data_IF_559997114584
#
_entry.id   IF_559997114584
#
_cell.length_a   1.000
_cell.length_b   1.000
_cell.length_c   1.000
_cell.angle_alpha   90.00
_cell.angle_beta   90.00
_cell.angle_gamma   90.00
#
_symmetry.space_group_name_H-M   'P 1'
#
loop_
_entity.id
_entity.type
_entity.pdbx_description
1 polymer ?
#
# COMPACT_ATOMS: atom_id res chain seq x y z
N UNK A 1 -19.82 32.33 -23.39
CA UNK A 1 -20.22 31.27 -22.47
C UNK A 1 -20.58 29.60 -22.27
N UNK A 2 -19.85 29.22 -23.99
CA UNK A 2 -20.10 28.04 -24.36
C UNK A 2 -18.84 27.10 -24.08
N UNK A 3 -17.54 28.12 -23.99
CA UNK A 3 -16.43 27.16 -23.14
C UNK A 3 -16.20 27.10 -21.36
N UNK A 4 -17.45 27.63 -20.78
CA UNK A 4 -17.04 27.04 -19.28
C UNK A 4 -17.99 25.93 -18.81
N UNK A 5 -18.68 25.57 -19.86
CA UNK A 5 -19.59 24.22 -20.04
C UNK A 5 -18.66 23.04 -20.64
N UNK A 6 -18.15 23.04 -21.08
CA UNK A 6 -16.66 22.13 -21.11
C UNK A 6 -16.00 21.81 -20.54
N UNK A 7 -15.42 22.36 -19.43
CA UNK A 7 -14.73 22.46 -18.21
C UNK A 7 -15.35 21.95 -17.25
N UNK A 8 -16.49 21.53 -16.96
CA UNK A 8 -17.27 21.17 -16.09
C UNK A 8 -17.58 19.59 -15.77
N UNK A 9 -17.22 18.95 -16.89
CA UNK A 9 -17.36 17.32 -17.13
C UNK A 9 -16.18 16.65 -16.24
N UNK A 10 -15.42 17.66 -15.89
CA UNK A 10 -14.15 16.83 -15.09
C UNK A 10 -14.37 17.02 -13.58
N UNK A 11 -15.11 17.26 -13.18
CA UNK A 11 -15.64 17.55 -11.85
C UNK A 11 -15.66 16.19 -11.36
N UNK A 12 -16.86 15.49 -12.50
CA UNK A 12 -17.62 14.38 -11.92
C UNK A 12 -16.75 13.11 -11.76
N UNK A 13 -15.13 12.83 -11.29
CA UNK A 13 -14.45 12.30 -10.95
C UNK A 13 -13.90 11.64 -9.67
N UNK A 14 -14.88 12.29 -8.82
CA UNK A 14 -14.97 12.84 -6.99
C UNK A 14 -16.39 12.05 -7.13
N UNK A 15 -17.14 11.55 -7.61
CA UNK A 15 -18.32 10.87 -7.39
C UNK A 15 -18.41 9.44 -7.58
N UNK A 16 -18.47 9.17 -5.89
CA UNK A 16 -18.36 7.44 -6.10
C UNK A 16 -19.51 6.58 -7.04
N UNK A 17 -18.62 5.84 -8.07
CA UNK A 17 -19.94 5.59 -8.57
C UNK A 17 -20.80 4.75 -7.12
N UNK A 18 -22.00 4.68 -7.57
CA UNK A 18 -22.87 3.55 -6.72
C UNK A 18 -23.35 2.42 -7.65
N UNK A 19 -22.80 1.39 -6.38
CA UNK A 19 -23.14 0.13 -6.65
C UNK A 19 -24.10 -0.34 -7.77
N UNK A 20 -24.03 -0.84 -8.67
CA UNK A 20 -24.80 -1.88 -9.07
C UNK A 20 -26.46 -1.86 -9.44
N UNK A 21 -27.15 -1.23 -10.13
CA UNK A 21 -28.41 -1.87 -10.69
C UNK A 21 -27.88 -1.68 -12.38
N UNK A 22 -28.15 -2.47 -13.19
CA UNK A 22 -27.90 -3.03 -14.39
C UNK A 22 -28.93 -1.92 -15.04
N UNK A 23 -29.47 -0.75 -14.44
CA UNK A 23 -30.32 0.45 -14.98
C UNK A 23 -29.78 1.08 -15.91
N UNK A 24 -29.62 1.33 -16.95
CA UNK A 24 -29.65 1.73 -18.56
C UNK A 24 -28.71 3.03 -17.55
N UNK A 25 -27.31 2.76 -18.16
CA UNK A 25 -26.12 3.90 -17.79
C UNK A 25 -27.08 5.09 -18.33
N UNK A 26 -26.92 6.18 -17.18
CA UNK A 26 -27.82 7.38 -17.35
C UNK A 26 -26.91 8.11 -18.93
N UNK A 27 -27.82 8.56 -20.07
CA UNK A 27 -27.10 8.99 -20.91
C UNK A 27 -25.76 10.36 -20.39
N UNK A 28 -24.62 10.67 -21.18
CA UNK A 28 -23.63 11.40 -20.82
C UNK A 28 -24.47 12.42 -20.71
N UNK A 29 -25.55 12.98 -21.42
CA UNK A 29 -26.24 14.05 -20.89
C UNK A 29 -27.10 13.96 -19.91
N UNK A 30 -27.56 13.14 -19.44
CA UNK A 30 -27.97 13.10 -18.22
C UNK A 30 -27.59 13.62 -16.74
N UNK A 31 -26.15 12.81 -16.50
CA UNK A 31 -24.80 13.24 -16.05
C UNK A 31 -24.30 14.69 -15.91
N UNK A 32 -24.36 14.90 -17.25
CA UNK A 32 -24.23 16.64 -17.20
C UNK A 32 -25.24 17.50 -16.37
N UNK A 33 -26.20 17.64 -16.75
CA UNK A 33 -27.38 17.47 -16.15
C UNK A 33 -27.64 17.71 -14.74
N UNK A 34 -27.35 16.49 -13.78
CA UNK A 34 -27.16 16.09 -12.48
C UNK A 34 -26.26 17.15 -12.28
N UNK A 35 -24.76 16.74 -12.65
CA UNK A 35 -23.58 17.84 -12.14
C UNK A 35 -23.96 19.47 -12.26
N UNK A 36 -23.95 19.63 -13.12
CA UNK A 36 -24.83 20.87 -13.41
C UNK A 36 -25.99 21.30 -12.27
N UNK A 37 -26.92 21.02 -11.33
CA UNK A 37 -27.69 20.99 -10.49
C UNK A 37 -26.79 21.10 -9.45
N UNK A 38 -26.32 19.70 -9.24
CA UNK A 38 -25.33 19.81 -7.72
C UNK A 38 -24.59 21.08 -7.97
N UNK A 39 -23.91 21.47 -8.37
CA UNK A 39 -23.12 22.83 -8.44
C UNK A 39 -23.89 24.21 -8.20
N UNK A 40 -25.26 24.15 -8.63
CA UNK A 40 -25.76 24.96 -8.70
C UNK A 40 -26.95 25.31 -7.23
N UNK A 41 -26.71 24.18 -6.67
CA UNK A 41 -27.59 24.05 -5.17
C UNK A 41 -25.96 24.13 -4.09
N UNK A 42 -24.73 24.54 -4.52
CA UNK A 42 -23.68 25.18 -3.76
C UNK A 42 -23.53 26.58 -3.28
N UNK A 43 -23.57 26.71 -2.03
CA UNK A 43 -23.11 27.97 -1.56
C UNK A 43 -22.32 28.59 -2.66
N UNK A 44 -22.34 29.85 -2.83
CA UNK A 44 -21.08 31.00 -3.75
C UNK A 44 -19.65 30.62 -3.13
N UNK A 45 -19.74 30.65 -1.94
CA UNK A 45 -18.53 29.77 -1.21
C UNK A 45 -17.65 28.99 -1.81
N UNK A 46 -18.83 27.82 -1.32
CA UNK A 46 -18.12 26.41 -1.89
C UNK A 46 -18.09 26.26 -3.38
N UNK A 47 -18.72 26.90 -4.04
CA UNK A 47 -18.53 27.44 -5.81
C UNK A 47 -16.99 27.85 -6.15
N UNK A 48 -16.54 28.79 -5.16
CA UNK A 48 -15.63 29.45 -5.24
C UNK A 48 -14.25 28.64 -5.14
N UNK A 49 -14.47 27.78 -3.71
CA UNK A 49 -13.35 26.66 -3.48
C UNK A 49 -13.42 25.84 -4.12
N UNK A 50 -14.53 25.13 -5.18
CA UNK A 50 -14.34 24.60 -5.82
C UNK A 50 -13.64 24.76 -7.56
N UNK A 51 -14.05 25.77 -8.06
CA UNK A 51 -13.12 26.60 -8.81
C UNK A 51 -11.61 26.68 -8.63
N UNK A 52 -11.43 26.98 -7.66
CA UNK A 52 -9.68 26.89 -6.95
C UNK A 52 -9.74 25.83 -6.97
N UNK A 53 -10.05 24.62 -6.57
CA UNK A 53 -9.52 23.01 -6.62
C UNK A 53 -9.09 23.18 -7.77
N UNK A 54 -10.23 23.42 -8.89
CA UNK A 54 -10.38 22.69 -10.42
C UNK A 54 -9.01 23.38 -11.11
N UNK A 55 -9.15 24.53 -10.36
CA UNK A 55 -8.10 25.24 -11.41
C UNK A 55 -6.70 25.09 -10.95
N UNK A 56 -5.94 24.56 -9.69
CA UNK A 56 -5.41 24.10 -9.42
C UNK A 56 -4.99 22.97 -9.92
N UNK A 57 -6.20 21.53 -10.39
CA UNK A 57 -5.46 20.70 -10.76
C UNK A 57 -5.33 20.76 -12.24
N UNK A 58 -6.21 21.86 -13.02
CA UNK A 58 -5.54 22.28 -14.41
C UNK A 58 -3.87 22.21 -14.87
N UNK A 59 -3.58 23.34 -13.50
CA UNK A 59 -1.89 23.68 -13.60
C UNK A 59 -1.74 21.94 -13.59
N UNK A 60 -1.96 20.88 -12.99
CA UNK A 60 -0.83 20.10 -12.89
C UNK A 60 -0.52 19.28 -14.18
N UNK A 61 0.78 18.70 -14.36
CA UNK A 61 1.48 18.08 -15.13
C UNK A 61 0.29 17.19 -15.63
N UNK A 62 0.72 16.28 -16.78
CA UNK A 62 0.04 15.40 -17.55
C UNK A 62 0.31 14.12 -16.25
N UNK A 63 1.08 13.73 -16.40
CA UNK A 63 1.76 12.92 -15.26
C UNK A 63 1.13 12.87 -14.07
N UNK A 64 1.08 14.39 -13.26
CA UNK A 64 0.89 14.52 -12.65
C UNK A 64 -0.78 14.10 -11.84
N UNK A 65 -1.41 14.87 -12.87
CA UNK A 65 -2.96 14.28 -13.57
C UNK A 65 -3.07 12.93 -13.65
N UNK A 66 -2.22 12.18 -14.01
CA UNK A 66 -2.65 10.58 -14.26
C UNK A 66 -2.37 10.21 -12.82
N UNK A 67 -1.31 10.52 -12.20
CA UNK A 67 -1.03 9.77 -11.11
C UNK A 67 -2.29 10.34 -10.04
N UNK A 68 -2.71 11.45 -9.67
CA UNK A 68 -4.16 11.97 -8.81
C UNK A 68 -5.16 10.59 -9.30
N UNK A 69 -5.36 10.49 -10.67
CA UNK A 69 -6.36 9.48 -11.06
C UNK A 69 -6.36 8.16 -10.57
N UNK A 70 -4.96 7.30 -11.06
CA UNK A 70 -4.71 6.34 -10.32
C UNK A 70 -5.06 5.93 -8.77
N UNK A 71 -4.33 7.28 -7.85
CA UNK A 71 -4.95 7.43 -6.12
C UNK A 71 -6.35 7.22 -6.55
N UNK A 72 -7.54 8.07 -7.55
CA UNK A 72 -8.72 7.79 -7.42
C UNK A 72 -9.33 6.41 -7.46
N UNK A 73 -8.66 5.93 -8.46
CA UNK A 73 -9.03 4.96 -9.13
C UNK A 73 -8.20 3.06 -7.90
N UNK A 74 -7.65 3.71 -7.34
CA UNK A 74 -6.79 2.55 -6.16
C UNK A 74 -8.13 2.99 -4.71
N UNK A 75 -8.61 4.05 -4.70
CA UNK A 75 -9.25 4.27 -3.49
C UNK A 75 -10.19 3.99 -3.48
N UNK A 76 -11.12 4.25 -4.89
CA UNK A 76 -12.07 3.37 -4.88
C UNK A 76 -12.72 1.69 -5.13
N UNK A 77 -11.14 1.20 -5.64
CA UNK A 77 -11.38 -0.20 -5.62
C UNK A 77 -11.11 -0.68 -4.42
N UNK A 78 -10.45 0.29 -3.20
CA UNK A 78 -10.33 0.10 -1.65
C UNK A 78 -11.23 0.37 -1.70
N UNK A 79 -12.25 1.06 -1.60
CA UNK A 79 -13.79 1.16 -0.81
C UNK A 79 -15.19 0.06 -1.57
N UNK A 80 -15.01 -0.34 -2.74
CA UNK A 80 -15.38 -1.60 -3.19
C UNK A 80 -15.41 -2.88 -2.57
N UNK A 81 -13.77 -2.79 -2.17
CA UNK A 81 -13.02 -4.48 -1.47
C UNK A 81 -14.03 -4.19 0.11
N UNK A 82 -13.48 -3.20 0.89
CA UNK A 82 -14.38 -2.63 1.99
C UNK A 82 -15.96 -3.43 1.98
N UNK A 83 -16.37 -2.98 1.33
CA UNK A 83 -17.80 -3.35 1.16
C UNK A 83 -18.32 -5.03 1.28
N UNK A 84 -17.40 -5.11 0.17
CA UNK A 84 -16.96 -7.18 0.06
C UNK A 84 -16.86 -7.61 1.72
N UNK A 85 -16.19 -6.90 2.23
CA UNK A 85 -15.52 -7.65 3.20
C UNK A 85 -16.70 -7.18 4.82
N UNK A 86 -17.57 -6.62 4.26
CA UNK A 86 -18.37 -6.51 5.35
C UNK A 86 -19.77 -7.72 5.37
N UNK A 87 -19.90 -8.25 6.36
CA UNK A 87 -21.03 -9.54 6.70
C UNK A 87 -22.10 -9.23 5.73
N UNK A 88 -22.96 -10.13 5.18
CA UNK A 88 -24.00 -9.98 4.23
C UNK A 88 -25.14 -9.11 5.43
N UNK A 89 -25.33 -9.75 6.72
CA UNK A 89 -26.13 -8.55 7.59
C UNK A 89 -25.32 -7.23 7.94
N UNK A 90 -24.21 -7.12 7.56
CA UNK A 90 -23.72 -5.37 7.90
C UNK A 90 -23.88 -5.12 6.38
N UNK A 91 -23.95 -5.86 5.34
CA UNK A 91 -24.20 -4.65 4.53
C UNK A 91 -25.77 -4.48 4.25
N UNK A 92 -26.13 -5.38 4.16
CA UNK A 92 -27.98 -5.13 4.34
C UNK A 92 -28.25 -4.11 4.89
N UNK A 93 -27.75 -3.81 6.61
CA UNK A 93 -28.01 -2.70 7.53
C UNK A 93 -27.15 -1.85 7.03
N UNK A 94 -26.01 -2.10 6.45
CA UNK A 94 -25.20 -0.62 5.57
C UNK A 94 -26.28 0.22 4.75
N UNK A 95 -27.14 -0.61 3.47
CA UNK A 95 -27.86 -0.76 2.93
C UNK A 95 -28.97 0.75 3.34
N UNK A 96 -29.30 0.71 4.52
CA UNK A 96 -30.70 1.29 5.30
C UNK A 96 -29.97 2.43 5.47
N UNK A 97 -28.77 2.90 6.06
CA UNK A 97 -28.01 4.32 6.48
C UNK A 97 -28.67 5.21 5.26
N UNK A 98 -28.75 6.63 5.98
CA UNK A 98 -28.34 7.65 5.34
C UNK A 98 -27.29 7.61 4.62
N UNK A 99 -27.03 8.42 3.47
CA UNK A 99 -25.98 8.72 2.61
C UNK A 99 -24.42 9.48 2.80
N UNK A 100 -24.96 9.87 3.44
CA UNK A 100 -24.07 10.93 5.16
C UNK A 100 -23.13 9.52 5.87
N UNK A 101 -23.85 9.35 6.78
CA UNK A 101 -23.63 7.62 7.60
C UNK A 101 -22.60 7.36 6.76
N UNK A 102 -23.51 6.16 5.22
CA UNK A 102 -22.87 5.47 4.28
C UNK A 102 -21.43 6.02 4.11
N UNK A 103 -21.35 7.29 3.71
CA UNK A 103 -19.92 8.03 3.51
C UNK A 103 -18.78 8.08 4.45
N UNK A 104 -19.57 7.84 5.72
CA UNK A 104 -18.41 8.25 6.81
C UNK A 104 -18.03 6.78 7.28
N UNK A 105 -19.12 6.24 7.39
CA UNK A 105 -18.46 4.34 7.17
C UNK A 105 -17.68 4.14 6.31
N UNK A 106 -17.97 3.87 5.32
CA UNK A 106 -16.72 3.28 4.15
C UNK A 106 -15.61 4.40 4.56
N UNK A 107 -15.30 5.40 4.81
CA UNK A 107 -14.18 6.31 4.74
C UNK A 107 -13.36 5.41 5.55
N UNK A 108 -13.79 5.19 7.10
CA UNK A 108 -13.31 4.80 8.12
C UNK A 108 -12.76 3.23 7.94
N UNK A 109 -13.66 2.12 6.96
CA UNK A 109 -13.53 1.23 6.59
C UNK A 109 -12.13 0.53 5.42
N UNK A 110 -12.26 1.28 4.67
CA UNK A 110 -11.10 2.13 3.78
C UNK A 110 -9.93 2.59 4.55
N UNK A 111 -10.16 3.31 4.99
CA UNK A 111 -8.65 3.96 5.95
C UNK A 111 -8.07 2.67 6.85
N UNK A 112 -8.95 2.11 7.47
CA UNK A 112 -8.16 0.38 8.42
C UNK A 112 -7.95 -0.20 7.26
N UNK A 113 -8.26 -0.33 6.52
CA UNK A 113 -8.03 -1.66 5.33
C UNK A 113 -6.15 -1.25 4.82
N UNK A 114 -6.45 0.27 4.20
CA UNK A 114 -4.87 0.91 4.12
C UNK A 114 -4.20 0.76 4.58
N UNK A 115 -4.79 0.74 5.72
CA UNK A 115 -3.69 1.26 7.24
C UNK A 115 -3.06 -0.22 7.29
N UNK A 116 -4.07 -1.11 7.77
CA UNK A 116 -3.22 -2.71 7.48
C UNK A 116 -2.73 -3.45 6.33
N UNK A 117 -2.79 -2.85 4.52
CA UNK A 117 -1.81 -2.90 4.10
C UNK A 117 -0.78 -2.80 4.06
N UNK A 118 -0.48 -1.09 4.52
CA UNK A 118 0.45 -0.96 4.69
C UNK A 118 1.21 -1.59 5.86
N UNK A 119 0.83 -1.84 6.97
CA UNK A 119 1.78 -2.10 8.27
C UNK A 119 2.44 -3.64 7.58
N UNK A 120 1.20 -4.42 6.97
CA UNK A 120 1.89 -5.50 5.95
C UNK A 120 3.09 -5.51 5.16
N UNK A 121 3.03 -4.43 4.06
CA UNK A 121 4.05 -4.25 3.30
C UNK A 121 5.29 -3.81 4.60
N UNK A 122 5.05 -2.78 5.39
CA UNK A 122 6.23 -2.31 6.23
C UNK A 122 7.16 -3.70 6.58
N UNK A 123 6.29 -4.73 7.48
CA UNK A 123 6.50 -6.10 7.70
C UNK A 123 7.64 -6.35 7.32
N UNK A 124 7.31 -6.39 5.38
CA UNK A 124 8.02 -6.78 4.90
C UNK A 124 9.42 -6.26 4.39
N UNK A 125 9.41 -5.15 4.64
CA UNK A 125 10.81 -3.99 4.76
C UNK A 125 11.41 -4.27 5.66
N UNK A 126 12.90 -3.92 5.00
CA UNK A 126 14.30 -4.02 5.81
C UNK A 126 14.62 -3.68 7.12
N UNK A 127 15.14 -3.86 8.09
CA UNK A 127 15.18 -2.59 9.52
C UNK A 127 15.36 -1.21 8.85
N UNK A 128 16.48 -1.10 8.19
CA UNK A 128 16.99 0.47 7.93
C UNK A 128 16.11 1.09 7.04
N UNK A 129 15.42 0.25 5.98
CA UNK A 129 14.10 1.12 5.36
C UNK A 129 13.30 1.81 5.98
N UNK A 130 12.55 0.87 7.42
CA UNK A 130 11.75 1.12 8.26
C UNK A 130 11.81 2.59 8.63
N UNK A 131 13.18 2.40 9.39
CA UNK A 131 13.96 3.33 9.87
C UNK A 131 13.78 4.94 9.52
N UNK A 132 14.72 4.64 8.26
CA UNK A 132 14.07 5.84 7.35
C UNK A 132 12.92 5.92 6.88
N UNK A 133 12.10 5.44 6.68
CA UNK A 133 10.66 5.59 6.96
C UNK A 133 10.00 6.59 7.78
N UNK A 134 10.38 6.58 9.25
CA UNK A 134 9.94 6.40 10.40
C UNK A 134 10.14 8.17 10.21
N UNK A 135 11.82 8.34 10.17
CA UNK A 135 12.77 9.80 10.12
C UNK A 135 11.57 10.45 8.94
N UNK A 136 11.56 10.14 8.27
CA UNK A 136 11.42 10.65 6.98
C UNK A 136 10.42 11.71 6.58
N UNK A 137 10.01 12.78 6.31
CA UNK A 137 8.81 13.81 5.62
C UNK A 137 8.09 13.24 4.90
N UNK A 138 6.88 13.72 4.52
CA UNK A 138 6.31 12.95 3.92
C UNK A 138 7.04 13.17 2.51
N UNK A 139 7.55 14.05 1.53
CA UNK A 139 8.16 14.10 0.39
C UNK A 139 9.31 12.84 0.63
N UNK A 140 9.91 12.97 1.18
CA UNK A 140 10.85 12.17 1.16
C UNK A 140 10.53 10.20 1.66
N UNK A 141 9.46 10.26 2.18
CA UNK A 141 9.06 8.82 2.22
C UNK A 141 8.68 8.48 0.80
N UNK A 142 8.00 9.49 0.06
CA UNK A 142 7.34 9.17 -1.47
C UNK A 142 8.86 8.35 -2.37
N UNK A 143 10.66 9.22 -1.75
CA UNK A 143 11.29 8.80 -2.67
C UNK A 143 11.82 7.85 -2.09
N UNK A 144 12.08 7.08 -0.94
CA UNK A 144 12.33 6.31 -0.13
C UNK A 144 11.61 5.18 -0.84
N UNK A 145 10.08 5.00 -0.42
CA UNK A 145 9.39 4.21 -1.54
C UNK A 145 9.56 3.58 -2.77
N UNK A 146 9.86 4.79 -3.15
CA UNK A 146 10.30 4.55 -4.61
C UNK A 146 11.57 3.87 -5.30
N UNK A 147 12.34 4.17 -4.66
CA UNK A 147 13.63 3.11 -4.13
C UNK A 147 13.30 2.40 -4.01
N UNK A 148 13.12 1.86 -3.05
CA UNK A 148 12.96 0.37 -2.61
C UNK A 148 11.98 -0.47 -3.58
N UNK A 149 11.07 -0.27 -4.06
CA UNK A 149 10.00 -0.46 -4.99
C UNK A 149 11.03 -0.66 -6.30
N UNK A 150 11.86 0.15 -6.83
CA UNK A 150 12.94 -0.19 -8.10
C UNK A 150 13.71 -1.22 -7.75
N UNK A 151 14.74 -1.18 -6.02
CA UNK A 151 15.23 -2.09 -5.59
C UNK A 151 14.69 -3.52 -5.95
N UNK A 152 13.74 -3.64 -5.12
CA UNK A 152 13.13 -5.00 -5.12
C UNK A 152 12.24 -5.45 -5.92
N UNK A 153 11.84 -4.85 -7.19
CA UNK A 153 11.55 -5.46 -8.01
C UNK A 153 12.69 -5.95 -9.31
N UNK A 154 13.65 -5.05 -8.80
CA UNK A 154 14.61 -5.91 -9.49
C UNK A 154 15.17 -7.17 -8.55
N UNK A 155 15.45 -7.12 -7.92
CA UNK A 155 15.86 -8.21 -6.93
C UNK A 155 14.77 -9.52 -6.70
N UNK A 156 13.55 -9.33 -6.91
CA UNK A 156 12.43 -10.00 -7.30
C UNK A 156 12.51 -10.96 -8.41
N UNK A 157 12.88 -10.04 -9.63
CA UNK A 157 12.86 -10.65 -11.13
C UNK A 157 14.31 -11.00 -11.08
N UNK A 158 14.99 -11.00 -10.51
CA UNK A 158 16.45 -11.78 -10.95
C UNK A 158 16.57 -13.25 -10.21
N UNK A 159 16.24 -12.72 -8.85
CA UNK A 159 15.59 -14.33 -7.85
C UNK A 159 14.72 -14.92 -8.62
N UNK A 160 13.58 -14.73 -9.18
CA UNK A 160 12.43 -15.49 -9.86
C UNK A 160 12.81 -15.98 -11.30
N UNK A 161 14.00 -15.38 -11.98
CA UNK A 161 14.83 -15.88 -12.79
C UNK A 161 15.88 -16.69 -12.59
N UNK A 162 16.62 -16.55 -11.94
CA UNK A 162 17.17 -18.19 -11.43
C UNK A 162 16.35 -18.83 -11.03
N UNK A 163 15.44 -18.56 -10.43
CA UNK A 163 14.70 -19.88 -10.02
C UNK A 163 13.85 -20.62 -11.39
N UNK A 164 13.68 -20.12 -12.26
CA UNK A 164 12.51 -20.49 -13.20
C UNK A 164 14.10 -21.26 -14.47
N UNK A 165 15.25 -20.77 -14.48
CA UNK A 165 16.11 -21.10 -14.95
C UNK A 165 15.95 -22.57 -14.67
N UNK A 166 16.25 -22.96 -13.48
CA UNK A 166 16.99 -24.07 -12.50
C UNK A 166 16.30 -24.84 -12.97
N UNK A 167 14.72 -24.54 -12.74
CA UNK A 167 13.23 -25.55 -13.20
C UNK A 167 12.53 -25.77 -14.72
N UNK A 168 13.40 -24.77 -15.53
CA UNK A 168 12.65 -24.93 -17.06
C UNK A 168 14.26 -25.65 -17.77
N UNK A 169 15.54 -25.55 -16.97
CA UNK A 169 16.66 -26.03 -18.19
C UNK A 169 16.52 -24.93 -18.87
N UNK A 170 16.84 -23.75 -18.82
CA UNK A 170 17.21 -22.18 -19.50
C UNK A 170 18.36 -22.43 -19.87
N UNK A 171 19.28 -21.89 -20.88
CA UNK A 171 20.81 -21.73 -20.97
C UNK A 171 21.36 -20.40 -20.36
N UNK A 172 22.46 -20.37 -20.27
CA UNK A 172 23.19 -18.93 -19.75
C UNK A 172 22.63 -18.17 -21.11
N UNK A 173 22.84 -18.52 -22.45
CA UNK A 173 22.30 -17.26 -23.37
C UNK A 173 21.15 -16.62 -23.35
N UNK A 174 19.91 -17.73 -22.79
CA UNK A 174 18.61 -17.41 -22.67
C UNK A 174 18.46 -16.25 -21.52
N UNK A 175 19.53 -16.78 -20.59
CA UNK A 175 19.44 -15.97 -19.12
C UNK A 175 19.96 -14.52 -19.06
N UNK A 176 20.68 -14.14 -20.30
CA UNK A 176 21.50 -13.03 -20.35
C UNK A 176 20.49 -11.95 -21.45
N UNK A 177 19.57 -12.91 -22.17
CA UNK A 177 19.00 -12.04 -23.34
C UNK A 177 17.68 -11.65 -22.52
N UNK A 178 17.28 -12.33 -21.80
CA UNK A 178 16.45 -11.54 -20.53
C UNK A 178 16.86 -10.59 -20.02
N UNK A 179 18.15 -11.03 -19.20
CA UNK A 179 18.20 -9.72 -18.65
C UNK A 179 18.80 -8.46 -19.03
N UNK A 180 19.37 -8.54 -20.65
CA UNK A 180 19.28 -7.34 -21.62
C UNK A 180 18.11 -6.96 -21.84
N UNK A 181 16.80 -7.31 -21.61
CA UNK A 181 15.65 -6.64 -21.82
C UNK A 181 14.94 -5.34 -20.74
N UNK A 182 14.04 -4.38 -21.26
CA UNK A 182 13.76 -3.12 -21.19
C UNK A 182 13.11 -4.32 -19.48
N UNK A 183 12.80 -3.53 -18.57
CA UNK A 183 12.23 -3.77 -16.82
C UNK A 183 10.85 -4.40 -17.41
N UNK A 184 10.04 -3.91 -18.40
CA UNK A 184 8.60 -4.10 -18.61
C UNK A 184 8.70 -5.24 -19.70
N UNK A 185 9.38 -5.41 -20.44
CA UNK A 185 9.55 -6.88 -21.39
C UNK A 185 10.14 -7.30 -20.47
N UNK A 186 11.08 -8.01 -19.62
CA UNK A 186 11.98 -8.53 -18.80
C UNK A 186 10.61 -9.54 -17.62
N UNK A 187 9.77 -8.47 -17.37
CA UNK A 187 8.90 -8.86 -16.15
C UNK A 187 7.74 -9.67 -17.33
N UNK A 188 7.10 -9.22 -18.39
CA UNK A 188 6.40 -10.05 -19.35
C UNK A 188 6.85 -11.16 -19.40
N UNK A 189 8.17 -11.72 -19.77
CA UNK A 189 9.17 -12.69 -20.33
C UNK A 189 8.87 -13.67 -19.15
N UNK A 190 9.32 -13.10 -17.96
CA UNK A 190 9.23 -13.84 -16.58
C UNK A 190 7.87 -14.23 -16.04
N UNK A 191 6.95 -13.52 -16.39
CA UNK A 191 5.48 -13.93 -16.31
C UNK A 191 5.12 -15.54 -17.36
N UNK A 192 5.39 -15.35 -18.82
CA UNK A 192 5.44 -16.44 -19.71
C UNK A 192 6.43 -17.57 -18.87
N UNK A 193 7.32 -17.37 -19.03
CA UNK A 193 8.31 -18.62 -18.15
C UNK A 193 7.40 -19.48 -16.86
N UNK A 194 7.11 -18.65 -15.44
CA UNK A 194 6.46 -19.00 -14.95
C UNK A 194 5.24 -19.91 -15.82
N UNK A 195 4.59 -19.23 -16.24
CA UNK A 195 3.47 -19.92 -17.07
C UNK A 195 3.57 -21.25 -17.37
N UNK A 196 4.73 -21.03 -18.30
CA UNK A 196 5.30 -22.67 -19.05
C UNK A 196 5.85 -23.45 -17.77
N UNK A 197 6.12 -23.28 -16.67
CA UNK A 197 6.70 -24.00 -15.31
C UNK A 197 5.69 -24.33 -14.83
N UNK A 198 4.31 -23.97 -14.66
CA UNK A 198 3.42 -24.59 -14.13
C UNK A 198 2.84 -25.40 -14.95
N UNK A 199 2.17 -25.48 -16.36
CA UNK A 199 2.00 -25.69 -17.18
C UNK A 199 2.31 -27.35 -17.90
N UNK A 200 3.92 -26.97 -17.46
CA UNK A 200 4.90 -28.36 -17.71
C UNK A 200 4.62 -29.29 -16.19
N UNK A 201 3.73 -28.52 -15.32
CA UNK A 201 3.89 -29.33 -13.73
C UNK A 201 5.33 -29.81 -13.04
N UNK A 202 6.10 -28.65 -14.02
CA UNK A 202 7.70 -28.83 -13.13
C UNK A 202 7.83 -27.70 -11.91
N UNK A 203 6.22 -27.43 -11.45
CA UNK A 203 6.06 -26.49 -10.85
C UNK A 203 4.59 -27.38 -9.86
N UNK A 204 5.26 -28.53 -9.31
CA UNK A 204 4.31 -29.46 -8.71
C UNK A 204 2.87 -28.60 -7.76
N UNK A 205 1.89 -28.97 -7.82
CA UNK A 205 0.70 -28.98 -7.29
C UNK A 205 0.29 -27.15 -7.21
N UNK A 206 -0.14 -26.65 -8.39
CA UNK A 206 -0.16 -25.52 -8.92
C UNK A 206 -1.19 -25.35 -9.29
N UNK A 207 -1.95 -25.85 -9.39
CA UNK A 207 -3.54 -25.98 -9.67
C UNK A 207 -4.26 -25.86 -8.36
N UNK A 208 -4.62 -24.78 -8.29
CA UNK A 208 -5.15 -24.32 -7.06
C UNK A 208 -6.44 -25.60 -6.47
N UNK A 209 -6.51 -26.09 -5.81
CA UNK A 209 -7.25 -26.73 -4.82
C UNK A 209 -8.62 -26.38 -5.23
N UNK A 210 -9.05 -25.25 -5.00
CA UNK A 210 -10.27 -24.83 -5.05
C UNK A 210 -10.39 -24.24 -7.00
N UNK A 211 -9.97 -24.22 -7.74
CA UNK A 211 -9.98 -23.99 -8.98
C UNK A 211 -10.16 -25.24 -9.94
N UNK A 212 -11.44 -25.13 -9.88
CA UNK A 212 -11.90 -26.29 -11.47
C UNK A 212 -11.65 -26.50 -12.39
N UNK A 213 -11.47 -27.72 -13.55
CA UNK A 213 -10.78 -27.82 -14.59
C UNK A 213 -11.05 -26.63 -15.91
N UNK A 214 -12.30 -26.38 -15.71
CA UNK A 214 -13.31 -25.49 -16.46
C UNK A 214 -12.58 -23.94 -16.07
N UNK A 215 -12.33 -23.32 -14.90
CA UNK A 215 -11.95 -22.17 -14.38
C UNK A 215 -10.42 -22.05 -15.09
N UNK A 216 -10.04 -23.45 -14.49
CA UNK A 216 -8.43 -23.71 -14.92
C UNK A 216 -8.34 -23.63 -16.68
N UNK A 217 -9.03 -24.04 -17.72
CA UNK A 217 -8.89 -24.09 -19.45
C UNK A 217 -9.16 -22.17 -19.31
N UNK A 218 -10.00 -21.95 -18.75
CA UNK A 218 -10.39 -20.20 -18.92
C UNK A 218 -8.98 -20.05 -18.91
N UNK A 219 -8.10 -20.11 -17.87
CA UNK A 219 -7.30 -18.96 -16.81
C UNK A 219 -6.15 -19.57 -18.08
N UNK A 220 -5.59 -20.81 -18.46
CA UNK A 220 -4.72 -20.78 -19.70
C UNK A 220 -5.18 -19.77 -20.85
N UNK A 221 -6.12 -19.68 -21.31
CA UNK A 221 -6.11 -18.89 -22.83
C UNK A 221 -6.04 -17.54 -22.42
N UNK A 222 -5.57 -17.09 -20.97
CA UNK A 222 -5.41 -15.53 -21.10
C UNK A 222 -3.67 -15.39 -21.18
N UNK A 223 -3.34 -14.13 -21.00
CA UNK A 223 -2.24 -13.12 -21.56
C UNK A 223 -1.39 -13.91 -20.16
N UNK A 224 0.34 -13.98 -19.93
CA UNK A 224 1.03 -14.29 -18.79
C UNK A 224 0.33 -13.33 -17.98
N UNK A 225 0.25 -12.18 -18.20
CA UNK A 225 -0.03 -10.97 -17.01
C UNK A 225 -0.99 -11.50 -16.21
N UNK A 226 -2.47 -11.30 -17.27
CA UNK A 226 -3.73 -11.75 -16.66
C UNK A 226 -3.81 -13.08 -16.11
N UNK A 227 -3.37 -14.78 -16.87
CA UNK A 227 -2.89 -15.52 -15.80
C UNK A 227 -2.30 -15.73 -14.67
N UNK A 228 -1.16 -14.73 -14.37
CA UNK A 228 -0.51 -14.76 -13.01
C UNK A 228 -1.38 -14.12 -12.08
N UNK A 229 -2.05 -12.88 -12.44
CA UNK A 229 -2.99 -11.87 -11.72
C UNK A 229 -3.66 -12.61 -11.21
N UNK A 230 -5.04 -14.29 -12.10
CA UNK A 230 -5.60 -15.34 -11.63
C UNK A 230 -5.26 -16.05 -10.76
N UNK A 231 -4.69 -16.83 -11.23
CA UNK A 231 -3.21 -17.31 -10.40
C UNK A 231 -3.45 -17.14 -8.72
N UNK A 232 -2.82 -15.90 -8.84
CA UNK A 232 -2.14 -15.29 -7.39
C UNK A 232 -3.88 -15.04 -6.09
N UNK A 233 -4.92 -14.56 -6.90
CA UNK A 233 -5.78 -14.45 -6.13
C UNK A 233 -6.63 -15.59 -5.62
N UNK A 234 -6.17 -17.09 -6.41
CA UNK A 234 -6.64 -18.05 -5.70
C UNK A 234 -5.94 -18.48 -5.03
N UNK A 235 -4.55 -18.29 -4.89
CA UNK A 235 -3.11 -18.84 -3.91
C UNK A 235 -3.53 -18.25 -3.06
N UNK A 236 -3.85 -16.65 -2.52
CA UNK A 236 -4.10 -16.46 -1.25
C UNK A 236 -5.11 -16.89 0.17
N UNK A 237 -6.22 -17.90 -1.10
CA UNK A 237 -6.73 -18.60 -0.03
C UNK A 237 -6.73 -19.74 0.55
N UNK A 238 -5.91 -20.45 -0.29
CA UNK A 238 -5.36 -21.77 -0.37
C UNK A 238 -5.30 -22.73 1.15
N UNK A 239 -4.40 -22.10 2.28
CA UNK A 239 -3.52 -22.78 3.05
C UNK A 239 -2.79 -21.75 4.55
N UNK A 240 -4.10 -21.53 4.83
CA UNK A 240 -3.57 -20.00 6.08
C UNK A 240 -2.82 -21.48 7.58
N UNK A 241 -1.63 -21.36 7.63
CA UNK A 241 -0.81 -21.77 8.42
C UNK A 241 -1.88 -21.72 9.78
N UNK A 242 -1.49 -22.86 10.59
CA UNK A 242 -2.19 -22.61 12.65
C UNK A 242 -2.06 -21.41 12.78
N UNK A 243 -0.72 -20.77 12.56
CA UNK A 243 -0.03 -19.29 13.66
C UNK A 243 -0.92 -18.54 12.54
N UNK A 244 -0.99 -18.63 11.18
CA UNK A 244 -1.87 -17.45 10.43
C UNK A 244 -3.82 -17.09 10.66
N UNK A 245 -3.99 -18.29 11.24
CA UNK A 245 -5.51 -18.35 11.74
C UNK A 245 -5.85 -17.47 12.83
N UNK A 246 -4.52 -17.78 13.52
CA UNK A 246 -4.57 -17.32 15.68
C UNK A 246 -4.66 -16.15 14.78
N UNK A 247 -3.64 -15.48 14.20
CA UNK A 247 -3.53 -13.94 13.44
C UNK A 247 -4.82 -13.07 13.12
N UNK A 248 -5.14 -13.96 11.97
CA UNK A 248 -6.87 -13.65 11.58
C UNK A 248 -7.78 -12.96 12.52
N UNK A 249 -7.68 -14.13 13.49
CA UNK A 249 -8.46 -13.84 14.41
C UNK A 249 -8.57 -12.82 15.54
N UNK A 250 -7.28 -12.34 15.89
CA UNK A 250 -6.01 -11.53 16.75
C UNK A 250 -7.22 -10.26 15.56
N UNK A 251 -6.81 -10.41 14.71
CA UNK A 251 -7.09 -9.26 13.16
C UNK A 251 -8.49 -8.85 13.44
N UNK A 252 -9.62 -9.79 13.42
CA UNK A 252 -10.82 -9.65 13.53
C UNK A 252 -11.09 -9.17 14.34
N UNK A 253 -10.55 -9.00 15.78
CA UNK A 253 -11.10 -8.47 16.97
C UNK A 253 -10.61 -7.27 17.27
N UNK A 254 -9.41 -6.81 15.85
CA UNK A 254 -9.06 -5.15 15.96
C UNK A 254 -9.78 -4.55 14.88
N UNK A 255 -10.89 -5.35 14.12
CA UNK A 255 -11.51 -4.62 13.44
C UNK A 255 -12.93 -3.95 13.43
N UNK A 256 -13.22 -2.88 13.85
CA UNK A 256 -14.36 -2.29 14.18
C UNK A 256 -15.63 -2.98 13.58
N UNK A 257 -16.69 -3.23 14.68
CA UNK A 257 -18.18 -3.60 14.32
C UNK A 257 -18.83 -2.27 13.07
N UNK A 258 -20.02 -2.24 12.56
CA UNK A 258 -20.90 -1.68 11.69
C UNK A 258 -21.34 -0.55 12.47
N UNK A 259 -21.49 -1.16 14.29
CA UNK A 259 -22.10 0.27 14.94
C UNK A 259 -21.13 1.19 15.33
N UNK A 260 -19.92 0.76 15.74
CA UNK A 260 -18.83 1.38 16.09
C UNK A 260 -18.11 1.91 15.19
N UNK A 261 -18.46 1.45 13.60
CA UNK A 261 -18.29 2.65 12.64
C UNK A 261 -19.13 3.80 12.32
N UNK A 262 -20.28 3.66 12.68
CA UNK A 262 -21.68 4.16 12.48
C UNK A 262 -21.26 5.02 13.51
N UNK A 263 -21.00 4.62 15.20
CA UNK A 263 -20.94 5.66 16.15
C UNK A 263 -19.56 6.88 15.37
N UNK A 264 -18.35 6.37 15.01
CA UNK A 264 -17.02 7.09 14.70
C UNK A 264 -17.44 7.97 13.83
N UNK A 265 -18.36 7.61 12.34
CA UNK A 265 -18.75 7.85 11.52
C UNK A 265 -19.34 9.35 11.83
N UNK A 266 -19.67 9.53 13.10
CA UNK A 266 -20.84 11.09 13.49
C UNK A 266 -19.93 11.72 14.17
N UNK A 267 -18.79 11.63 14.82
CA UNK A 267 -17.76 12.59 15.51
C UNK A 267 -16.86 12.92 14.49
N UNK A 268 -16.64 14.37 14.57
CA UNK A 268 -15.32 15.55 13.45
C UNK A 268 -13.81 14.41 13.89
N UNK A 269 -13.41 14.60 12.74
CA UNK A 269 -12.38 14.07 11.94
C UNK A 269 -10.93 13.91 13.17
N UNK A 270 -10.84 15.12 13.81
CA UNK A 270 -9.88 15.00 14.93
C UNK A 270 -9.86 14.22 15.82
N UNK A 271 -11.18 13.92 16.45
CA UNK A 271 -11.84 13.00 17.67
C UNK A 271 -11.66 11.39 17.26
N UNK A 272 -12.09 10.88 16.02
CA UNK A 272 -12.39 9.87 15.36
C UNK A 272 -11.42 8.72 16.08
N UNK A 273 -9.97 9.05 15.68
CA UNK A 273 -9.26 8.22 16.36
C UNK A 273 -9.26 7.83 17.45
N UNK A 274 -9.15 9.10 18.54
CA UNK A 274 -9.00 8.17 19.69
C UNK A 274 -10.04 7.38 20.22
N UNK A 275 -11.34 7.91 19.84
CA UNK A 275 -12.45 7.11 19.76
C UNK A 275 -12.42 5.61 19.30
N UNK A 276 -11.87 5.46 17.86
CA UNK A 276 -12.13 3.98 17.72
C UNK A 276 -10.41 3.56 18.27
N UNK A 277 -9.50 3.54 18.61
CA UNK A 277 -8.44 3.20 19.49
C UNK A 277 -9.25 2.78 20.64
N UNK A 278 -10.09 3.69 21.15
CA UNK A 278 -10.42 3.50 22.60
C UNK A 278 -12.10 2.05 22.10
N UNK A 279 -12.06 1.88 21.49
CA UNK A 279 -13.70 1.22 20.90
C UNK A 279 -12.97 -0.69 20.80
N UNK A 280 -11.76 -0.12 20.04
CA UNK A 280 -10.94 -1.47 20.04
C UNK A 280 -10.68 -2.37 21.26
N UNK A 281 -10.24 -0.97 21.97
CA UNK A 281 -9.41 -1.79 23.23
C UNK A 281 -10.69 -1.90 24.14
N UNK A 282 -11.86 -1.21 23.99
CA UNK A 282 -12.72 -2.05 25.24
C UNK A 282 -13.50 -3.25 24.83
N UNK A 283 -13.24 -3.59 23.05
CA UNK A 283 -14.00 -4.84 22.77
C UNK A 283 -12.08 -5.92 22.94
N UNK A 284 -11.35 -5.57 22.60
CA UNK A 284 -10.04 -6.47 22.92
C UNK A 284 -10.37 -6.74 24.54
N UNK A 285 -10.69 -6.13 25.42
CA UNK A 285 -10.49 -6.18 26.81
C UNK A 285 -11.62 -7.03 27.18
N UNK A 286 -13.01 -6.70 26.57
CA UNK A 286 -13.74 -7.56 26.76
C UNK A 286 -13.90 -8.96 26.22
N UNK A 287 -13.54 -9.22 24.93
CA UNK A 287 -13.12 -10.73 24.37
C UNK A 287 -11.57 -11.64 24.90
N UNK A 288 -11.07 -11.05 25.48
CA UNK A 288 -9.91 -11.30 25.51
C UNK A 288 -9.49 -12.50 26.98
N UNK A 289 -10.86 -12.53 27.61
CA UNK A 289 -10.72 -13.58 28.84
C UNK A 289 -11.08 -14.84 28.56
N UNK A 290 -12.41 -14.70 27.21
CA UNK A 290 -12.29 -16.39 27.05
C UNK A 290 -11.80 -17.03 25.31
N UNK A 291 -10.42 -16.22 25.54
CA UNK A 291 -9.89 -16.18 24.25
C UNK A 291 -8.13 -16.38 24.34
N UNK A 292 -7.71 -17.93 24.15
CA UNK A 292 -6.27 -18.40 24.45
C UNK A 292 -5.52 -17.96 23.38
N UNK A 293 -5.85 -16.82 22.51
CA UNK A 293 -5.47 -16.53 21.34
C UNK A 293 -4.28 -14.88 21.85
N UNK A 294 -4.47 -14.26 22.81
CA UNK A 294 -3.80 -13.34 23.53
C UNK A 294 -3.08 -13.93 24.85
N UNK A 295 -1.60 -13.81 24.48
CA UNK A 295 -1.16 -14.66 25.73
C UNK A 295 -1.28 -13.54 27.17
N UNK A 296 -1.91 -14.68 28.53
CA UNK A 296 -2.04 -13.48 29.89
C UNK A 296 -1.31 -12.05 29.86
N UNK A 297 -0.30 -12.84 29.76
CA UNK A 297 0.87 -11.36 30.36
C UNK A 297 1.17 -10.45 29.10
N UNK A 298 0.93 -11.12 28.20
CA UNK A 298 0.97 -9.44 27.05
C UNK A 298 -0.75 -8.45 27.39
N UNK A 299 -1.77 -8.99 27.65
CA UNK A 299 -2.60 -8.66 28.28
C UNK A 299 -2.55 -7.60 29.64
N UNK A 300 -1.94 -8.12 30.30
CA UNK A 300 -1.29 -7.71 31.85
C UNK A 300 -0.80 -6.59 31.78
N UNK A 301 0.49 -6.81 30.89
CA UNK A 301 1.52 -5.55 30.38
C UNK A 301 1.31 -4.58 29.87
N UNK A 302 0.06 -4.71 29.03
CA UNK A 302 -0.79 -3.69 28.43
C UNK A 302 -2.31 -3.13 28.79
N UNK A 303 -2.54 -3.46 30.50
CA UNK A 303 -3.47 -2.74 30.83
C UNK A 303 -3.61 -1.41 31.27
N UNK A 304 -2.14 -0.73 31.59
CA UNK A 304 -1.65 0.28 31.90
C UNK A 304 -0.99 1.18 30.64
N UNK A 305 -1.67 0.89 29.97
CA UNK A 305 -0.54 1.48 28.59
C UNK A 305 -2.00 2.55 28.23
N UNK A 306 -1.30 3.67 27.47
CA UNK A 306 -2.48 4.53 26.71
C UNK A 306 -3.14 3.80 25.79
N UNK A 307 -4.33 4.21 25.01
CA UNK A 307 -5.24 3.74 23.93
C UNK A 307 -4.09 3.57 22.74
N UNK A 308 -3.49 4.63 22.92
CA UNK A 308 -2.62 4.58 21.10
C UNK A 308 -1.47 3.52 21.38
N UNK A 309 -0.74 3.00 22.40
CA UNK A 309 0.23 2.03 22.92
C UNK A 309 -0.34 0.95 23.20
N UNK A 310 -1.47 0.63 23.63
CA UNK A 310 -2.19 -0.57 23.66
C UNK A 310 -2.51 -0.91 22.08
N UNK A 311 -2.82 -0.24 21.62
CA UNK A 311 -3.32 -0.68 20.06
C UNK A 311 -1.82 -0.77 19.24
N UNK A 312 -0.62 -0.29 19.59
CA UNK A 312 0.85 -0.16 18.77
C UNK A 312 1.24 -1.57 19.09
N UNK A 313 1.12 -1.86 20.45
CA UNK A 313 1.50 -3.42 21.07
C UNK A 313 1.15 -4.42 20.75
N UNK A 314 -0.38 -4.16 20.59
CA UNK A 314 -1.22 -5.29 19.58
C UNK A 314 -0.96 -5.62 18.21
N UNK A 315 -1.14 -4.21 17.59
CA UNK A 315 -0.12 -4.45 16.13
C UNK A 315 0.75 -5.14 15.77
N UNK A 316 1.82 -4.47 16.99
CA UNK A 316 2.83 -5.32 17.05
C UNK A 316 3.11 -6.91 16.90
N UNK A 317 2.31 -7.43 17.96
CA UNK A 317 1.84 -9.05 18.29
C UNK A 317 1.57 -9.68 17.21
N UNK A 318 0.80 -9.11 16.05
CA UNK A 318 -0.14 -9.56 15.08
C UNK A 318 0.84 -9.75 13.71
N UNK A 319 1.88 -8.98 13.97
CA UNK A 319 3.10 -8.98 12.69
C UNK A 319 3.60 -10.33 12.36
N UNK A 320 3.85 -10.67 11.21
CA UNK A 320 4.10 -12.34 10.96
C UNK A 320 5.41 -11.77 11.63
N UNK A 321 6.11 -12.98 11.75
CA UNK A 321 8.04 -13.06 12.70
C UNK A 321 8.36 -12.61 11.26
N UNK A 322 9.68 -12.33 11.39
CA UNK A 322 10.41 -12.15 10.31
C UNK A 322 11.08 -13.25 10.04
N UNK A 323 11.23 -13.79 8.83
CA UNK A 323 11.54 -14.81 8.64
C UNK A 323 12.97 -15.78 9.43
N UNK A 324 13.64 -14.54 9.74
CA UNK A 324 15.10 -14.68 10.89
C UNK A 324 14.26 -14.92 12.35
N UNK A 325 13.58 -14.07 12.76
CA UNK A 325 12.97 -14.83 14.06
C UNK A 325 11.89 -16.26 14.16
N UNK A 326 11.62 -16.95 12.61
CA UNK A 326 10.62 -17.63 12.79
C UNK A 326 11.65 -19.08 13.09
N UNK A 327 12.81 -18.59 12.78
CA UNK A 327 13.94 -20.34 13.55
C UNK A 327 14.96 -19.66 14.26
N UNK A 328 14.22 -19.52 15.66
CA UNK A 328 15.58 -19.37 16.49
C UNK A 328 16.18 -20.76 16.48
N UNK A 329 17.59 -20.75 16.15
CA UNK A 329 18.23 -21.70 16.12
C UNK A 329 17.86 -22.71 17.15
N UNK A 330 17.58 -23.85 16.68
CA UNK A 330 18.08 -24.69 18.28
C UNK A 330 18.92 -24.68 18.96
N UNK A 331 18.89 -24.38 20.18
CA UNK A 331 20.03 -24.72 20.98
C UNK A 331 20.58 -26.07 21.09
N UNK A 332 21.91 -26.13 20.66
CA UNK A 332 22.88 -27.16 19.66
C UNK A 332 22.81 -27.61 18.31
N UNK A 333 21.74 -26.70 17.57
CA UNK A 333 22.35 -26.92 15.88
C UNK A 333 23.75 -26.07 16.06
N UNK A 334 24.98 -26.67 16.70
CA UNK A 334 25.83 -25.98 16.03
C UNK A 334 26.94 -26.27 14.63
N UNK A 335 26.26 -25.67 13.74
CA UNK A 335 27.69 -25.67 12.69
C UNK A 335 27.41 -26.63 11.42
N UNK A 336 26.46 -27.10 11.07
CA UNK A 336 26.52 -27.98 10.00
C UNK A 336 26.06 -26.65 8.61
N UNK A 337 27.12 -26.78 8.13
CA UNK A 337 27.21 -25.59 6.71
C UNK A 337 25.95 -25.80 6.04
N UNK A 338 25.47 -25.48 5.44
CA UNK A 338 24.12 -25.17 4.52
C UNK A 338 24.78 -25.83 3.25
N UNK A 339 24.66 -27.08 2.56
CA UNK A 339 24.92 -27.49 1.32
C UNK A 339 25.37 -26.79 0.41
N UNK A 340 24.73 -25.55 0.25
CA UNK A 340 24.73 -24.74 -0.62
C UNK A 340 26.04 -23.71 -0.37
N UNK A 341 26.87 -23.48 1.17
CA UNK A 341 28.27 -22.60 0.94
C UNK A 341 29.17 -23.34 1.00
N UNK A 342 28.83 -24.61 0.08
CA UNK A 342 29.99 -25.40 -0.68
C UNK A 342 30.27 -24.88 -1.95
N UNK A 343 30.66 -23.70 -2.62
CA UNK A 343 31.60 -23.47 -3.13
C UNK A 343 33.05 -24.22 -3.31
N UNK A 344 33.14 -24.93 -4.49
CA UNK A 344 34.18 -25.85 -5.03
C UNK A 344 35.06 -25.08 -5.47
N UNK A 345 36.25 -24.82 -4.66
CA UNK A 345 37.75 -24.05 -3.96
C UNK A 345 38.43 -23.09 -4.57
N UNK A 346 39.25 -22.45 -3.95
CA UNK A 346 40.23 -21.68 -4.11
C UNK A 346 41.50 -21.74 -3.17
N UNK A 347 41.86 -23.59 -3.21
CA UNK A 347 43.21 -22.87 -3.11
C UNK A 347 44.57 -22.98 -4.52
N UNK A 348 44.77 -21.58 -4.14
CA UNK A 348 46.01 -20.94 -4.82
C UNK A 348 45.36 -19.99 -5.10
N UNK A 349 45.28 -19.28 -4.76
CA UNK A 349 45.82 -17.52 -5.42
C UNK A 349 46.63 -17.11 -4.40
N UNK A 350 47.78 -17.18 -4.71
CA UNK A 350 49.25 -16.07 -4.72
C UNK A 350 48.50 -14.68 -3.91
N UNK A 351 49.39 -14.01 -3.23
CA UNK A 351 48.56 -12.79 -2.33
C UNK A 351 48.92 -11.82 -3.75
N UNK A 352 47.87 -11.15 -3.67
CA UNK A 352 47.85 -9.90 -4.87
C UNK A 352 48.39 -9.12 -4.06
N UNK A 353 49.87 -8.39 -5.22
CA UNK A 353 50.51 -7.11 -4.51
C UNK A 353 49.41 -6.27 -4.48
N UNK A 354 49.73 -5.25 -3.52
CA UNK A 354 48.75 -4.12 -3.03
C UNK A 354 48.86 -3.11 -3.65
N UNK A 355 47.83 -2.26 -4.07
CA UNK A 355 47.29 -1.01 -4.54
C UNK A 355 48.92 -0.02 -4.84
N UNK A 356 49.90 0.32 -5.80
CA UNK A 356 50.28 1.69 -5.35
C UNK A 356 50.05 2.91 -4.67
N UNK A 357 50.58 3.42 -3.77
CA UNK A 357 49.84 4.59 -3.07
C UNK A 357 49.78 6.07 -3.75
N UNK A 358 48.25 6.50 -3.87
CA UNK A 358 47.76 7.04 -4.58
C UNK A 358 49.13 8.67 -3.71
N UNK A 359 49.13 9.63 -5.09
CA UNK A 359 49.71 10.90 -4.38
C UNK A 359 48.70 11.41 -3.21
N UNK A 360 49.55 12.01 -2.54
CA UNK A 360 48.79 13.05 -1.46
C UNK A 360 48.27 13.99 -1.84
N UNK A 361 46.93 14.46 -1.67
CA UNK A 361 46.44 15.33 -1.63
C UNK A 361 46.96 16.59 -0.64
N UNK A 362 47.23 17.87 -1.44
CA UNK A 362 47.35 19.08 -0.28
C UNK A 362 46.02 19.57 0.32
N UNK A 363 46.00 19.24 1.63
CA UNK A 363 44.69 20.29 2.30
C UNK A 363 45.73 21.42 2.10
N UNK A 364 45.14 22.56 1.74
CA UNK A 364 44.58 24.25 1.80
C UNK A 364 43.31 24.34 1.05
N UNK A 365 42.68 25.51 1.28
CA UNK A 365 41.48 26.37 0.62
C UNK A 365 40.44 26.77 1.72
N UNK A 366 40.73 28.14 2.22
CA UNK A 366 40.23 29.18 3.44
C UNK A 366 38.94 29.06 2.22
N UNK A 367 37.77 29.30 2.55
CA UNK A 367 36.48 29.83 2.32
C UNK A 367 36.42 31.06 2.95
N UNK A 368 36.74 32.31 2.21
CA UNK A 368 36.19 33.84 2.92
C UNK A 368 34.94 33.90 3.17
N UNK A 369 34.17 34.67 3.84
CA UNK A 369 33.37 35.05 3.55
C UNK A 369 32.12 35.83 2.89
N UNK A 370 31.24 35.28 2.99
CA UNK A 370 29.83 35.93 2.55
C UNK A 370 29.35 36.59 3.75
N UNK A 371 29.59 38.18 3.97
CA UNK A 371 28.86 39.44 4.53
C UNK A 371 28.36 39.64 3.32
N UNK A 372 26.49 39.69 3.49
CA UNK A 372 25.80 40.67 2.99
C UNK A 372 25.18 41.40 3.90
N UNK A 373 25.22 42.27 4.30
CA UNK A 373 24.53 43.44 4.89
C UNK A 373 24.19 43.88 3.57
N UNK A 374 22.56 44.55 3.40
CA UNK A 374 22.24 45.74 2.96
C UNK A 374 20.83 45.90 3.58
N UNK A 375 21.07 47.22 4.11
CA UNK A 375 19.33 47.72 4.98
C UNK A 375 18.78 48.10 3.65
N UNK A 376 17.05 48.13 3.67
CA UNK A 376 16.28 48.56 3.23
C UNK A 376 14.80 48.41 3.43
N UNK A 377 14.52 49.33 4.89
CA UNK A 377 12.75 49.55 4.86
C UNK A 377 12.71 50.57 4.05
N UNK A 378 11.51 50.23 3.04
CA UNK A 378 10.58 51.66 3.05
C UNK A 378 9.54 52.30 3.81
N UNK A 379 9.73 53.45 4.90
CA UNK A 379 8.98 53.96 5.54
C UNK A 379 7.56 54.29 4.48
N UNK A 380 6.62 53.23 5.02
CA UNK A 380 5.18 53.77 4.29
C UNK A 380 4.07 55.24 5.20
N UNK A 381 4.29 55.99 4.51
CA UNK A 381 3.55 57.37 5.02
C UNK A 381 2.49 57.28 5.13
N UNK A 382 1.59 57.57 6.33
CA UNK A 382 0.17 57.50 6.54
C UNK A 382 -0.44 58.15 5.52
N UNK A 383 -1.95 57.86 4.88
CA UNK A 383 -3.27 58.53 4.84
C UNK A 383 -4.44 58.00 5.53
N UNK A 384 -4.86 58.64 6.43
CA UNK A 384 -5.84 59.88 6.52
C UNK A 384 -7.25 59.12 7.17
N UNK A 385 -6.96 59.51 8.19
CA UNK A 385 -8.92 59.35 8.63
C UNK A 385 -9.91 60.14 8.09
N UNK A 386 -11.16 59.44 7.37
CA UNK A 386 -12.16 60.64 6.90
C UNK A 386 -12.98 60.49 8.51
N UNK A 387 -13.36 61.85 8.87
CA UNK A 387 -14.65 61.91 9.27
C UNK A 387 -15.81 62.16 9.13
N UNK A 388 -16.76 61.76 9.98
CA UNK A 388 -18.28 61.69 9.60
C UNK A 388 -18.70 62.14 8.37
#
# INVERSE_FOLDING_TARGET
MSRLLQALALVAVFAAPSFSQEDATPSQTDRGQAALERWNRLDPEQQERMRGRFERWQKLSVEERDEYKRRADELARARKEALRQLRKEDRERFETLDKETQDGVLRELTHLMLVERTQRLQGKLPPEAQDRLEGASPEERRAILHELRRGELHKAGERALEDLAGKLGLTEEEIEAIRALPHRERHERLLALKRRAIESGVMDGMRPKDVDERSWEKMRDLPPRDFARDLFRHKDHGDMSRRDRKRRQVQEMLMPTLDELIEVSRVPGAERRALMENLVRTRVQAQAPDNDKLPKGLLEDMQSATDHEFIRRLRHFTRPPRDSEAHPRRPGEEGHPRPHDQRPGRAGEAPRPGPPGGPDHPRGGDRPGSRRGRDGKPDVPGAARRPQ
#
